data_IF_743581924544
#
_entry.id   IF_743581924544
#
_cell.length_a   1.000
_cell.length_b   1.000
_cell.length_c   1.000
_cell.angle_alpha   90.00
_cell.angle_beta   90.00
_cell.angle_gamma   90.00
#
_symmetry.space_group_name_H-M   'P 1'
#
loop_
_entity.id
_entity.type
_entity.pdbx_description
1 polymer ?
#
# COMPACT_ATOMS: atom_id res chain seq x y z
N UNK A 1 -8.92 -43.71 38.14
CA UNK A 1 -9.05 -42.36 38.51
C UNK A 1 -8.53 -41.80 37.02
N UNK A 2 -9.24 -41.56 35.81
CA UNK A 2 -9.14 -41.38 34.70
C UNK A 2 -8.92 -39.59 35.17
N UNK A 3 -7.82 -39.04 35.27
CA UNK A 3 -7.15 -37.33 35.44
C UNK A 3 -7.74 -37.02 33.57
N UNK A 4 -8.63 -36.31 33.24
CA UNK A 4 -8.67 -35.22 31.80
C UNK A 4 -8.16 -34.78 32.43
N UNK A 5 -6.74 -34.58 31.35
CA UNK A 5 -5.52 -33.54 31.33
C UNK A 5 -6.63 -32.80 30.00
N UNK A 6 -7.14 -31.66 30.37
CA UNK A 6 -7.85 -30.76 29.38
C UNK A 6 -6.54 -30.10 28.44
N UNK A 7 -6.10 -30.13 27.46
CA UNK A 7 -5.35 -29.64 27.07
C UNK A 7 -5.82 -28.56 26.30
N UNK A 8 -5.93 -27.31 26.68
CA UNK A 8 -6.60 -25.98 26.37
C UNK A 8 -5.60 -25.51 25.39
N UNK A 9 -5.95 -25.75 23.90
CA UNK A 9 -5.13 -25.35 22.93
C UNK A 9 -5.51 -23.91 22.66
N UNK A 10 -4.70 -23.35 22.83
CA UNK A 10 -4.62 -21.47 23.00
C UNK A 10 -4.18 -21.65 21.41
N UNK A 11 -5.29 -21.57 20.66
CA UNK A 11 -5.44 -21.16 19.34
C UNK A 11 -4.95 -19.56 19.25
N UNK A 12 -3.22 -19.64 18.96
CA UNK A 12 -2.93 -18.40 18.81
C UNK A 12 -3.27 -17.90 17.32
N UNK A 13 -4.23 -17.27 17.45
CA UNK A 13 -4.27 -16.18 16.05
C UNK A 13 -3.76 -15.07 16.04
N UNK A 14 -2.61 -15.62 15.14
CA UNK A 14 -1.88 -14.42 15.06
C UNK A 14 -2.34 -13.21 13.61
N UNK A 15 -2.71 -12.49 14.52
CA UNK A 15 -3.29 -11.49 13.60
C UNK A 15 -2.26 -10.98 12.32
N UNK A 16 -2.21 -11.40 10.80
CA UNK A 16 -1.40 -10.79 10.25
C UNK A 16 -1.97 -8.92 10.40
N UNK A 17 -1.37 -8.43 10.92
CA UNK A 17 -1.23 -7.20 10.45
C UNK A 17 -0.77 -6.48 9.12
N UNK A 18 -1.06 -5.58 8.59
CA UNK A 18 -0.17 -4.53 7.37
C UNK A 18 1.09 -4.09 8.08
N UNK A 19 2.07 -3.70 7.94
CA UNK A 19 3.28 -3.18 8.48
C UNK A 19 3.21 -2.09 7.69
N UNK A 20 2.84 -0.95 7.95
CA UNK A 20 3.05 0.35 7.39
C UNK A 20 4.47 1.69 7.31
N UNK A 21 5.58 1.64 6.39
CA UNK A 21 6.43 2.22 6.60
C UNK A 21 6.39 3.17 6.20
N UNK A 22 6.17 4.74 7.06
CA UNK A 22 6.00 6.16 6.02
C UNK A 22 7.82 5.97 5.18
N UNK A 23 7.64 6.65 3.79
CA UNK A 23 8.44 6.88 2.87
C UNK A 23 8.52 8.25 2.88
N UNK A 24 7.41 9.25 2.37
CA UNK A 24 7.78 10.43 2.90
C UNK A 24 6.15 11.20 2.43
N UNK A 25 6.20 12.41 2.34
CA UNK A 25 5.23 13.38 2.23
C UNK A 25 5.35 14.24 1.00
N UNK A 26 4.35 14.26 0.02
CA UNK A 26 4.55 15.68 -1.26
C UNK A 26 2.99 15.64 -1.07
N UNK A 27 2.62 17.04 -1.60
CA UNK A 27 1.34 17.83 -1.90
C UNK A 27 0.23 16.99 -1.37
N UNK A 28 0.71 17.66 0.27
CA UNK A 28 -0.90 17.09 1.59
C UNK A 28 -1.15 15.80 1.27
N UNK A 29 -0.02 14.63 0.85
CA UNK A 29 -0.41 13.12 0.91
C UNK A 29 0.92 12.74 1.46
N UNK A 30 0.60 11.69 2.47
CA UNK A 30 1.71 10.71 3.28
C UNK A 30 1.37 9.60 2.91
N UNK A 31 2.74 9.19 2.16
CA UNK A 31 2.78 7.96 1.35
C UNK A 31 3.99 6.93 2.37
N UNK A 32 3.25 5.59 2.63
CA UNK A 32 3.45 4.81 3.74
C UNK A 32 3.73 3.42 2.36
N UNK A 33 4.48 2.19 2.54
CA UNK A 33 4.33 1.05 2.16
C UNK A 33 4.87 -0.16 3.26
N UNK A 34 3.99 -1.24 2.97
CA UNK A 34 4.47 -2.38 3.29
C UNK A 34 5.39 -2.97 2.65
N UNK A 35 6.64 -3.05 3.54
CA UNK A 35 7.80 -4.06 2.63
C UNK A 35 7.56 -5.32 2.23
N UNK A 36 6.96 -6.01 3.31
CA UNK A 36 6.38 -7.35 3.01
C UNK A 36 6.16 -7.79 2.28
N UNK A 37 5.29 -6.69 1.39
CA UNK A 37 4.54 -6.95 -0.11
C UNK A 37 5.29 -6.95 -0.85
N UNK A 38 6.98 -6.21 -0.91
CA UNK A 38 7.34 -6.14 -2.37
C UNK A 38 7.66 -7.47 -2.72
N UNK A 39 7.30 -7.81 -4.00
CA UNK A 39 7.58 -9.03 -5.15
C UNK A 39 7.97 -8.79 -5.87
N UNK A 40 8.45 -10.23 -6.49
CA UNK A 40 9.00 -10.16 -8.56
C UNK A 40 7.68 -10.91 -9.08
N UNK A 41 7.25 -10.51 -9.82
CA UNK A 41 6.06 -10.99 -10.65
C UNK A 41 6.81 -10.73 -12.07
N UNK A 42 7.59 -11.84 -13.40
CA UNK A 42 8.48 -11.77 -14.14
C UNK A 42 9.60 -10.56 -13.85
N UNK A 43 9.74 -9.33 -14.81
CA UNK A 43 10.58 -9.16 -14.99
C UNK A 43 10.16 -7.39 -13.66
N UNK A 44 8.78 -7.66 -13.43
CA UNK A 44 8.11 -6.28 -12.87
C UNK A 44 8.35 -6.58 -11.29
N UNK A 45 7.86 -5.21 -10.14
CA UNK A 45 8.18 -5.58 -9.24
C UNK A 45 6.79 -4.97 -9.02
N UNK A 46 5.69 -5.84 -7.29
CA UNK A 46 4.77 -5.14 -7.27
C UNK A 46 5.11 -4.93 -5.49
N UNK A 47 3.97 -4.13 -4.65
CA UNK A 47 4.05 -3.34 -3.21
C UNK A 47 2.79 -2.97 -3.24
N UNK A 48 2.16 -2.89 -2.26
CA UNK A 48 1.07 -2.15 -1.28
C UNK A 48 1.56 -0.78 -1.09
N UNK A 49 1.01 -0.09 -0.86
CA UNK A 49 1.16 1.31 -0.46
C UNK A 49 -0.54 2.03 0.48
N UNK A 50 -0.04 2.52 1.79
CA UNK A 50 -1.05 3.64 1.97
C UNK A 50 -0.91 4.98 1.79
N UNK A 51 -1.78 5.59 1.46
CA UNK A 51 -2.20 7.13 1.41
C UNK A 51 -2.74 7.30 2.10
N UNK A 52 -2.67 8.04 3.15
CA UNK A 52 -2.93 9.39 4.12
C UNK A 52 -3.45 10.72 3.52
N UNK A 53 -4.13 11.68 3.17
CA UNK A 53 -4.61 13.01 2.45
C UNK A 53 -4.74 13.92 3.94
N UNK A 54 -4.33 14.46 3.84
CA UNK A 54 -4.38 15.80 4.96
C UNK A 54 -6.15 16.69 4.48
N UNK A 55 -6.23 17.01 5.30
CA UNK A 55 -7.44 17.70 5.39
C UNK A 55 -7.73 18.67 4.21
N UNK A 56 -6.46 19.21 3.89
CA UNK A 56 -6.14 20.54 2.82
C UNK A 56 -5.92 19.86 1.26
N UNK A 57 -5.94 18.44 0.99
CA UNK A 57 -6.27 17.74 0.07
C UNK A 57 -7.05 18.23 -0.83
N UNK A 58 -7.22 18.04 -1.85
CA UNK A 58 -8.41 17.25 -3.10
C UNK A 58 -9.10 16.27 -3.04
N UNK A 59 -8.14 15.21 -2.56
CA UNK A 59 -9.50 14.20 -2.14
C UNK A 59 -9.74 14.29 -1.28
N UNK A 60 -8.87 15.14 -0.03
CA UNK A 60 -10.33 15.15 1.07
C UNK A 60 -11.76 15.86 0.78
N UNK A 61 -11.31 16.98 -0.73
CA UNK A 61 -12.01 17.35 -1.07
C UNK A 61 -13.90 16.62 -1.28
N UNK A 62 -13.55 15.47 -1.95
CA UNK A 62 -14.44 14.22 -2.46
C UNK A 62 -14.47 13.21 -0.95
N UNK A 63 -14.31 14.29 -0.16
CA UNK A 63 -14.30 12.77 1.28
C UNK A 63 -13.53 11.84 1.19
N UNK A 64 -12.31 11.64 0.21
CA UNK A 64 -11.18 10.42 0.56
C UNK A 64 -10.29 10.96 1.39
N UNK A 65 -10.33 10.09 2.62
CA UNK A 65 -8.88 10.71 3.76
C UNK A 65 -7.58 9.79 3.45
N UNK A 66 -8.18 8.32 3.17
CA UNK A 66 -7.04 7.32 2.88
C UNK A 66 -7.31 6.30 1.35
N UNK A 67 -6.08 5.69 1.29
CA UNK A 67 -6.05 4.89 -0.42
C UNK A 67 -5.13 3.97 0.06
N UNK A 68 -5.67 3.11 -0.42
CA UNK A 68 -4.65 1.16 -0.31
C UNK A 68 -4.89 1.24 -1.77
N UNK A 69 -3.43 1.46 -2.18
CA UNK A 69 -3.12 1.11 -3.70
C UNK A 69 -2.43 0.02 -3.89
N UNK A 70 -2.49 -0.71 -4.67
CA UNK A 70 -1.35 -2.15 -5.53
C UNK A 70 -0.63 -1.34 -6.63
N UNK A 71 0.67 -1.30 -6.51
CA UNK A 71 1.35 -0.98 -7.72
C UNK A 71 2.18 -2.17 -8.49
N UNK A 72 2.44 -1.51 -9.30
CA UNK A 72 3.29 -2.56 -10.23
C UNK A 72 4.41 -1.33 -10.70
N UNK A 73 6.05 -1.79 -10.46
CA UNK A 73 6.66 -1.15 -11.27
C UNK A 73 7.96 -1.69 -11.96
N UNK A 74 8.16 -1.06 -13.36
CA UNK A 74 9.09 -1.62 -13.86
C UNK A 74 10.21 -0.89 -13.74
N UNK A 75 11.61 -1.76 -13.04
CA UNK A 75 12.58 -1.37 -12.44
C UNK A 75 13.47 -0.63 -13.58
N UNK A 76 13.41 -1.55 -14.74
CA UNK A 76 14.47 -1.41 -15.87
C UNK A 76 13.73 -0.22 -16.92
N UNK A 77 12.82 0.03 -17.04
CA UNK A 77 12.01 1.29 -18.24
C UNK A 77 12.15 1.84 -16.73
N UNK A 78 12.22 2.36 -15.80
CA UNK A 78 11.55 3.74 -15.30
C UNK A 78 10.08 3.40 -15.03
N UNK A 79 9.28 2.93 -14.90
CA UNK A 79 7.63 3.42 -15.48
C UNK A 79 6.67 2.52 -14.14
N UNK A 80 5.70 3.41 -13.79
CA UNK A 80 4.91 2.59 -12.79
C UNK A 80 3.11 2.83 -13.35
N UNK A 81 2.19 1.40 -12.73
CA UNK A 81 0.98 1.83 -12.56
C UNK A 81 0.52 1.24 -11.73
N UNK A 82 -0.92 1.58 -11.66
CA UNK A 82 -1.55 1.06 -10.56
C UNK A 82 -2.49 -0.29 -10.93
N UNK A 83 -2.54 -1.37 -9.70
CA UNK A 83 -3.45 -2.80 -10.58
C UNK A 83 -4.62 -2.63 -9.99
N UNK A 84 -4.65 -2.22 -8.55
CA UNK A 84 -6.02 -1.90 -7.74
C UNK A 84 -5.93 -0.85 -6.80
N UNK A 85 -7.01 -0.17 -6.62
CA UNK A 85 -7.20 0.90 -5.94
C UNK A 85 -8.74 0.89 -4.56
N UNK A 86 -7.90 1.35 -3.74
CA UNK A 86 -9.26 1.02 -2.58
C UNK A 86 -9.11 2.67 -2.05
N UNK A 87 -10.52 3.09 -2.64
CA UNK A 87 -10.48 4.81 -1.93
C UNK A 87 -11.53 4.68 -0.01
N UNK A 88 -10.71 5.18 0.97
CA UNK A 88 -11.85 5.21 2.38
C UNK A 88 -12.10 6.88 2.74
N UNK A 89 -12.95 6.96 2.87
CA UNK A 89 -13.66 8.05 3.81
C UNK A 89 -12.96 8.67 5.22
N UNK A 90 -12.33 7.81 5.74
CA UNK A 90 -11.75 8.00 6.84
C UNK A 90 -10.49 7.95 6.53
N UNK A 91 -9.50 8.24 7.78
CA UNK A 91 -7.98 8.28 7.76
C UNK A 91 -7.67 6.57 8.35
N UNK A 92 -6.43 6.16 7.80
CA UNK A 92 -6.13 4.84 8.19
C UNK A 92 -6.91 3.72 7.75
N UNK A 93 -7.30 3.66 6.30
CA UNK A 93 -7.96 2.82 5.85
C UNK A 93 -9.40 2.59 6.71
N UNK A 94 -10.25 3.25 6.90
CA UNK A 94 -11.29 3.02 7.70
C UNK A 94 -12.85 4.03 7.19
N UNK A 95 -13.86 3.41 7.19
CA UNK A 95 -15.06 4.31 6.81
C UNK A 95 -15.38 3.62 5.83
N UNK A 96 -16.07 4.24 4.78
CA UNK A 96 -17.09 3.66 3.47
C UNK A 96 -15.74 3.97 2.56
N UNK A 97 -15.86 2.18 2.50
CA UNK A 97 -14.94 2.10 1.14
C UNK A 97 -15.52 2.04 -0.18
N UNK A 98 -14.79 2.30 -1.58
CA UNK A 98 -14.69 2.11 -3.00
C UNK A 98 -13.23 1.82 -3.74
N UNK A 99 -13.67 0.35 -4.33
CA UNK A 99 -12.63 -0.16 -4.83
C UNK A 99 -12.79 -0.15 -6.35
N UNK A 100 -11.48 -0.24 -6.81
CA UNK A 100 -11.31 -0.34 -8.21
C UNK A 100 -10.26 -1.15 -8.49
N UNK A 101 -10.34 -2.63 -9.64
CA UNK A 101 -9.46 -3.43 -10.13
C UNK A 101 -9.06 -3.32 -11.27
N UNK A 102 -9.42 -1.67 -11.78
CA UNK A 102 -8.81 -1.22 -13.15
C UNK A 102 -7.39 -1.14 -13.27
N UNK A 103 -6.72 -1.19 -14.24
CA UNK A 103 -5.13 -1.10 -13.94
C UNK A 103 -5.06 0.30 -14.63
N UNK A 104 -4.53 0.39 -14.32
CA UNK A 104 -3.96 2.30 -15.17
C UNK A 104 -2.43 1.91 -15.78
N UNK A 105 -2.87 2.93 -17.19
CA UNK A 105 -1.43 2.93 -18.12
C UNK A 105 -0.51 3.43 -17.24
N UNK A 106 0.56 2.59 -17.95
CA UNK A 106 2.02 2.86 -17.44
C UNK A 106 2.72 4.54 -17.53
N UNK A 107 2.72 4.96 -16.53
CA UNK A 107 3.51 6.20 -16.45
C UNK A 107 5.15 6.06 -16.23
N UNK A 108 5.37 6.81 -17.14
CA UNK A 108 7.17 6.87 -16.76
C UNK A 108 7.50 7.94 -15.38
N UNK A 109 8.62 7.11 -15.13
CA UNK A 109 8.97 8.27 -13.44
C UNK A 109 10.41 8.90 -13.95
N UNK A 110 10.16 10.33 -14.17
CA UNK A 110 11.15 11.40 -14.60
C UNK A 110 12.47 11.27 -13.60
N UNK A 111 13.63 11.43 -13.43
CA UNK A 111 14.62 11.82 -12.70
C UNK A 111 14.23 12.90 -11.75
N UNK A 112 14.56 12.58 -10.62
CA UNK A 112 14.94 13.44 -9.46
C UNK A 112 13.71 14.01 -8.64
N UNK A 113 12.50 13.09 -8.75
CA UNK A 113 11.25 13.43 -8.21
C UNK A 113 11.37 12.40 -7.17
N UNK A 114 9.73 12.61 -6.79
CA UNK A 114 9.73 11.60 -5.64
C UNK A 114 9.32 10.76 -5.52
N UNK A 115 8.68 9.92 -7.24
CA UNK A 115 8.36 8.96 -7.91
C UNK A 115 9.50 7.86 -8.29
N UNK A 116 10.97 8.73 -8.51
CA UNK A 116 11.98 7.71 -8.42
C UNK A 116 12.60 7.51 -7.06
N UNK A 117 12.14 7.86 -5.98
CA UNK A 117 12.81 7.70 -4.39
C UNK A 117 11.78 6.93 -4.54
N UNK A 118 10.32 6.51 -4.54
CA UNK A 118 9.30 5.66 -4.40
C UNK A 118 10.08 4.21 -5.15
N UNK A 119 10.23 4.29 -6.56
CA UNK A 119 10.77 3.43 -7.46
C UNK A 119 12.09 2.30 -6.84
N UNK A 120 12.83 3.60 -6.33
CA UNK A 120 14.68 3.24 -5.75
C UNK A 120 14.04 2.25 -4.40
N UNK A 121 12.82 2.10 -3.68
CA UNK A 121 12.82 1.74 -2.12
C UNK A 121 12.16 0.28 -2.71
N UNK A 122 11.53 0.32 -3.83
CA UNK A 122 10.57 -0.82 -4.32
C UNK A 122 12.04 -2.21 -5.14
N UNK A 123 12.76 -1.16 -5.84
CA UNK A 123 13.47 -2.09 -6.86
C UNK A 123 14.79 -2.37 -6.18
N UNK A 124 15.10 -2.02 -4.99
CA UNK A 124 16.91 -2.27 -4.57
C UNK A 124 16.57 -3.88 -3.56
N UNK A 125 15.38 -4.31 -3.47
CA UNK A 125 15.50 -5.23 -2.88
C UNK A 125 15.32 -6.44 -3.74
#
# INVERSE_FOLDING_TARGET
MKKLLFVLLLSISSFVHAQWTFILQANETEIHIDSKTISQVNQFRRAWFKLEYSLNSEMSKVDVRSSRVYREFDCREKKVRNLSLTNFSQSNLLGVSTASNKISDWSFIAPNTNAEFILEVVCKK
#
